data_IF_627507093343
#
_entry.id   IF_627507093343
#
_cell.length_a   1.000
_cell.length_b   1.000
_cell.length_c   1.000
_cell.angle_alpha   90.00
_cell.angle_beta   90.00
_cell.angle_gamma   90.00
#
_symmetry.space_group_name_H-M   'P 1'
#
loop_
_entity.id
_entity.type
_entity.pdbx_description
1 polymer ?
#
# COMPACT_ATOMS: atom_id res chain seq x y z
N UNK A 1 23.90 22.18 16.81
CA UNK A 1 23.69 21.83 15.46
C UNK A 1 22.62 20.17 16.11
N UNK A 2 21.42 20.68 16.27
CA UNK A 2 20.57 19.60 16.66
C UNK A 2 19.90 19.03 15.48
N UNK A 3 20.46 17.59 14.93
CA UNK A 3 19.85 16.72 14.05
C UNK A 3 18.47 16.82 14.31
N UNK A 4 17.84 16.83 13.44
CA UNK A 4 15.83 16.60 13.75
C UNK A 4 15.99 15.09 13.20
N UNK A 5 16.05 14.38 13.93
CA UNK A 5 15.63 12.98 13.87
C UNK A 5 14.60 12.90 13.56
N UNK A 6 13.72 13.22 12.59
CA UNK A 6 12.50 12.67 12.60
C UNK A 6 12.13 11.17 11.63
N UNK A 7 12.24 10.86 12.90
CA UNK A 7 12.28 9.09 13.21
C UNK A 7 10.48 9.41 13.07
N UNK A 8 9.77 9.27 11.82
CA UNK A 8 8.73 9.15 11.36
C UNK A 8 8.70 7.71 12.07
N UNK A 9 7.45 7.33 13.20
CA UNK A 9 7.08 6.06 13.91
C UNK A 9 6.25 5.26 12.40
N UNK A 10 7.42 4.17 12.24
CA UNK A 10 7.37 3.58 11.29
C UNK A 10 6.23 2.64 10.96
N UNK A 11 5.01 2.49 12.01
CA UNK A 11 3.82 2.10 12.10
C UNK A 11 2.58 3.35 11.62
N UNK A 12 3.12 4.35 11.96
CA UNK A 12 2.11 5.58 10.84
C UNK A 12 2.01 5.52 9.34
N UNK A 13 2.79 5.08 8.76
CA UNK A 13 3.00 4.83 7.25
C UNK A 13 2.39 3.50 6.54
N UNK A 14 1.67 2.90 5.86
CA UNK A 14 0.57 2.60 5.46
C UNK A 14 0.83 2.43 3.53
N UNK A 15 1.52 1.26 2.86
CA UNK A 15 1.16 1.16 1.54
C UNK A 15 0.30 0.34 1.07
N UNK A 16 -0.54 0.72 0.36
CA UNK A 16 -1.30 0.26 -0.36
C UNK A 16 -0.80 0.25 -1.99
N UNK A 17 -0.78 -1.36 -1.93
CA UNK A 17 0.11 -1.60 -3.26
C UNK A 17 -0.70 -2.58 -4.45
N UNK A 18 -0.93 -1.98 -5.94
CA UNK A 18 -1.51 -2.28 -6.86
C UNK A 18 -0.54 -3.29 -7.38
N UNK A 19 -0.73 -4.62 -7.09
CA UNK A 19 0.76 -5.45 -7.47
C UNK A 19 0.59 -5.75 -9.24
N UNK A 20 -1.06 -5.95 -9.50
CA UNK A 20 -1.17 -6.02 -10.74
C UNK A 20 -0.30 -4.75 -11.88
N UNK A 21 -0.63 -3.70 -11.47
CA UNK A 21 -0.48 -2.43 -11.93
C UNK A 21 1.42 -2.32 -11.49
N UNK A 22 1.71 -2.69 -10.67
CA UNK A 22 3.56 -2.64 -10.66
C UNK A 22 4.09 -3.50 -10.94
N UNK A 23 3.70 -4.71 -11.15
CA UNK A 23 4.08 -5.78 -11.95
C UNK A 23 5.37 -6.46 -10.66
N UNK A 24 5.92 -5.78 -10.56
CA UNK A 24 7.29 -6.13 -9.88
C UNK A 24 7.23 -5.27 -8.29
N UNK A 25 8.03 -5.91 -7.07
CA UNK A 25 8.55 -4.62 -5.97
C UNK A 25 9.80 -4.12 -6.19
N UNK A 26 9.94 -5.10 -7.40
CA UNK A 26 11.87 -4.54 -7.26
C UNK A 26 11.97 -3.15 -7.34
N UNK A 27 12.91 -2.58 -6.71
CA UNK A 27 13.45 -1.18 -6.75
C UNK A 27 12.40 -0.37 -6.34
N UNK A 28 11.21 -0.76 -5.36
CA UNK A 28 10.11 0.18 -4.37
C UNK A 28 10.97 0.10 -3.40
N UNK A 29 11.51 1.22 -2.86
CA UNK A 29 11.67 1.44 -1.23
C UNK A 29 10.26 1.42 -0.24
N UNK A 30 10.46 0.35 0.38
CA UNK A 30 9.54 -0.26 0.98
C UNK A 30 9.30 -0.07 2.24
N UNK A 31 10.91 0.64 3.48
CA UNK A 31 11.35 0.40 4.15
C UNK A 31 11.02 1.12 5.73
N UNK A 32 10.50 2.13 5.32
CA UNK A 32 9.51 3.09 5.89
C UNK A 32 8.34 2.93 5.70
N UNK A 33 7.73 1.78 5.69
CA UNK A 33 6.13 1.34 5.78
C UNK A 33 6.51 0.91 7.27
N UNK A 34 5.43 0.51 8.20
CA UNK A 34 4.84 -0.47 9.37
C UNK A 34 3.86 -1.94 8.68
N UNK A 35 3.04 -0.98 7.81
CA UNK A 35 2.19 -2.15 7.11
C UNK A 35 2.15 -1.88 5.86
N UNK A 36 2.05 -3.43 4.87
CA UNK A 36 1.94 -3.41 2.96
C UNK A 36 0.77 -4.09 2.96
N UNK A 37 -0.28 -3.54 2.45
CA UNK A 37 -1.27 -3.77 2.21
C UNK A 37 -1.12 -4.40 0.23
N UNK A 38 -0.96 -5.05 -0.15
CA UNK A 38 -0.72 -6.14 -1.10
C UNK A 38 -1.68 -6.56 -2.10
N UNK A 39 -2.87 -5.82 -3.27
CA UNK A 39 -3.78 -6.01 -4.11
C UNK A 39 -3.56 -6.93 -4.89
N UNK A 40 -3.59 -8.09 -5.25
CA UNK A 40 -3.66 -9.00 -6.40
C UNK A 40 -4.63 -9.51 -7.26
N UNK A 41 -4.34 -9.31 -8.58
CA UNK A 41 -5.75 -10.06 -8.92
C UNK A 41 -6.14 -11.63 -9.08
N UNK A 42 -7.42 -11.99 -9.60
CA UNK A 42 -7.71 -13.25 -9.46
C UNK A 42 -6.78 -14.13 -9.88
N UNK A 43 -6.11 -13.97 -10.99
CA UNK A 43 -5.27 -14.59 -11.75
C UNK A 43 -3.50 -14.48 -11.50
N UNK A 44 -3.06 -13.78 -10.36
CA UNK A 44 -1.45 -14.02 -10.18
C UNK A 44 -1.70 -14.60 -8.54
N UNK A 45 -1.52 -15.90 -9.13
CA UNK A 45 -0.76 -17.02 -7.81
C UNK A 45 0.40 -16.64 -7.32
N UNK A 46 1.32 -16.10 -7.61
CA UNK A 46 2.90 -15.88 -7.31
C UNK A 46 2.93 -14.02 -7.01
N UNK A 47 3.47 -14.15 -5.73
CA UNK A 47 3.89 -12.42 -5.70
C UNK A 47 5.17 -12.60 -5.25
N UNK A 48 6.06 -12.19 -6.02
CA UNK A 48 7.39 -11.92 -5.57
C UNK A 48 7.76 -10.39 -4.52
N UNK A 49 8.05 -11.21 -3.49
CA UNK A 49 8.80 -10.31 -2.24
C UNK A 49 9.75 -10.34 -2.20
N UNK A 50 10.78 -9.28 -2.83
CA UNK A 50 12.05 -9.01 -2.73
C UNK A 50 12.60 -8.77 -0.96
N UNK A 51 13.57 -9.90 -0.50
CA UNK A 51 13.73 -10.36 0.75
C UNK A 51 14.75 -8.71 1.53
N UNK A 52 15.55 -8.12 0.41
CA UNK A 52 15.92 -6.97 1.38
C UNK A 52 15.04 -5.55 1.39
N UNK A 53 13.79 -5.71 0.73
CA UNK A 53 13.30 -4.09 0.84
C UNK A 53 12.20 -4.10 1.72
N UNK A 54 11.93 -5.22 2.87
CA UNK A 54 10.95 -5.26 3.39
C UNK A 54 11.30 -5.14 4.79
N UNK A 55 10.91 -3.33 5.49
CA UNK A 55 11.18 -3.45 7.00
C UNK A 55 11.22 -4.51 8.11
N UNK A 56 11.74 -4.39 8.92
CA UNK A 56 11.72 -5.07 9.80
C UNK A 56 10.88 -4.88 10.94
N UNK A 57 9.74 -5.91 11.10
CA UNK A 57 8.48 -6.10 12.11
C UNK A 57 7.37 -5.06 11.07
N UNK A 58 7.52 -5.15 9.96
CA UNK A 58 6.57 -4.73 9.33
C UNK A 58 5.49 -5.68 8.82
N UNK A 59 4.29 -5.14 9.10
CA UNK A 59 2.50 -6.58 8.73
C UNK A 59 2.41 -6.37 7.27
N UNK A 60 2.71 -8.00 7.09
CA UNK A 60 2.30 -8.06 5.54
C UNK A 60 1.07 -8.57 5.26
N UNK A 61 0.05 -8.00 4.62
CA UNK A 61 -1.29 -8.58 4.07
C UNK A 61 -1.02 -8.84 2.40
N UNK A 62 -0.98 -10.07 1.94
CA UNK A 62 -2.13 -10.01 0.69
C UNK A 62 -3.07 -10.52 0.54
N UNK A 63 -3.74 -9.46 -0.26
CA UNK A 63 -5.57 -9.50 -0.68
C UNK A 63 -5.55 -9.59 -1.83
N UNK A 64 -5.76 -11.37 -2.31
CA UNK A 64 -6.16 -11.34 -3.57
C UNK A 64 -8.16 -11.53 -3.59
N UNK A 65 -8.17 -10.49 -5.09
CA UNK A 65 -9.59 -10.16 -5.38
C UNK A 65 -9.74 -11.39 -6.08
N UNK A 66 -10.84 -12.07 -5.85
CA UNK A 66 -11.46 -13.37 -6.34
C UNK A 66 -12.44 -12.89 -7.51
N UNK A 67 -12.90 -12.00 -8.07
CA UNK A 67 -14.01 -12.26 -8.87
C UNK A 67 -12.56 -11.21 -10.22
N UNK A 68 -12.82 -11.84 -11.33
CA UNK A 68 -12.58 -11.11 -12.59
C UNK A 68 -13.23 -10.02 -13.15
N UNK A 69 -12.95 -8.87 -13.48
CA UNK A 69 -13.46 -7.77 -13.72
C UNK A 69 -12.32 -6.60 -14.24
N UNK A 70 -13.13 -5.59 -14.78
CA UNK A 70 -11.32 -3.89 -15.26
C UNK A 70 -11.48 -3.34 -14.15
N UNK A 71 -10.81 -2.90 -13.68
CA UNK A 71 -10.10 -2.04 -12.52
C UNK A 71 -10.98 -2.82 -10.94
N UNK A 72 -11.07 -3.96 -10.94
CA UNK A 72 -11.62 -4.67 -9.99
C UNK A 72 -11.22 -4.57 -8.60
N UNK A 73 -9.20 -4.85 -8.81
CA UNK A 73 -7.96 -4.33 -8.16
C UNK A 73 -8.17 -2.85 -7.66
N UNK A 74 -8.41 -1.83 -8.23
CA UNK A 74 -8.45 -0.70 -7.93
C UNK A 74 -9.44 -0.81 -6.67
N UNK A 75 -10.80 -1.02 -7.53
CA UNK A 75 -12.06 -0.91 -6.23
C UNK A 75 -12.01 -1.63 -5.20
N UNK A 76 -11.37 -2.57 -5.10
CA UNK A 76 -10.88 -3.17 -3.46
C UNK A 76 -9.82 -2.34 -2.79
N UNK A 77 -9.06 -2.02 -3.50
CA UNK A 77 -7.82 -1.03 -2.69
C UNK A 77 -8.48 0.83 -2.09
N UNK A 78 -9.18 1.15 -3.27
CA UNK A 78 -9.83 1.95 -2.90
C UNK A 78 -11.08 1.95 -1.77
N UNK A 79 -12.06 0.90 -1.93
CA UNK A 79 -12.80 0.48 -0.77
C UNK A 79 -12.02 0.56 0.41
N UNK A 80 -10.91 -0.43 0.78
CA UNK A 80 -10.07 -0.40 1.90
C UNK A 80 -9.57 0.82 2.11
N UNK A 81 -8.84 2.01 1.28
CA UNK A 81 -8.49 3.21 2.05
C UNK A 81 -9.43 3.76 2.47
N UNK A 82 -10.92 3.95 2.03
CA UNK A 82 -11.88 4.75 2.69
C UNK A 82 -12.04 3.80 3.77
N UNK A 83 -12.12 2.83 4.40
CA UNK A 83 -12.16 2.13 5.31
C UNK A 83 -10.91 2.68 6.41
N UNK A 84 -10.03 2.30 6.28
CA UNK A 84 -8.74 2.69 7.28
C UNK A 84 -8.84 3.75 7.34
N UNK A 85 -9.10 4.92 6.60
CA UNK A 85 -8.65 5.95 6.89
C UNK A 85 -10.06 6.79 7.50
N UNK A 86 -11.04 6.21 7.39
CA UNK A 86 -12.74 6.36 8.58
C UNK A 86 -12.18 6.18 9.86
N UNK A 87 -11.69 4.46 10.11
CA UNK A 87 -11.35 4.07 11.72
C UNK A 87 -10.20 4.71 12.23
N UNK A 88 -9.68 5.00 11.25
CA UNK A 88 -8.20 5.82 11.54
C UNK A 88 -8.56 7.19 12.39
N UNK A 89 -9.48 7.98 11.79
CA UNK A 89 -9.50 9.45 12.55
C UNK A 89 -9.44 9.81 13.80
N UNK A 90 -8.65 10.93 13.52
CA UNK A 90 -8.15 11.84 15.13
C UNK A 90 -6.39 10.77 15.37
N UNK A 91 -6.15 9.85 14.58
CA UNK A 91 -4.82 9.35 14.92
C UNK A 91 -3.79 9.99 13.29
N UNK A 92 -2.80 10.37 13.69
CA UNK A 92 -1.14 10.33 12.76
C UNK A 92 -1.13 8.84 11.99
N UNK A 93 -1.92 8.73 10.76
CA UNK A 93 -1.56 7.90 9.89
C UNK A 93 -1.79 8.51 8.71
N UNK A 94 -0.72 7.81 7.56
CA UNK A 94 0.01 8.17 6.33
C UNK A 94 -0.47 7.25 5.87
N UNK A 95 -1.14 7.11 4.66
CA UNK A 95 -1.05 6.33 3.22
C UNK A 95 -0.63 6.66 2.39
N UNK A 96 -0.36 5.57 1.63
CA UNK A 96 0.23 5.35 0.18
C UNK A 96 -0.40 4.92 -0.67
N UNK A 97 -0.49 4.80 -2.07
CA UNK A 97 -1.01 3.94 -3.14
C UNK A 97 0.29 3.95 -3.38
N UNK A 98 0.53 2.66 -4.27
CA UNK A 98 1.61 2.43 -4.70
C UNK A 98 1.53 1.82 -5.84
N UNK A 99 1.24 2.28 -7.48
CA UNK A 99 0.49 1.75 -8.44
C UNK A 99 1.37 2.52 -9.72
N UNK A 100 1.13 2.20 -10.66
CA UNK A 100 1.74 3.43 -12.31
C UNK A 100 0.38 3.68 -12.96
N UNK A 101 -0.82 2.95 -12.00
CA UNK A 101 -2.45 3.54 -12.56
C UNK A 101 -2.33 5.49 -11.53
N UNK A 102 -2.69 6.02 -13.01
CA UNK A 102 -3.35 7.85 -12.87
C UNK A 102 -4.72 8.07 -12.01
N UNK A 103 -5.44 6.34 -12.48
CA UNK A 103 -6.50 6.95 -11.70
C UNK A 103 -6.80 6.78 -10.49
N UNK A 104 -5.94 6.95 -9.53
CA UNK A 104 -5.60 6.92 -7.98
C UNK A 104 -5.61 8.39 -7.86
N UNK A 105 -5.41 9.22 -8.77
CA UNK A 105 -5.00 10.73 -8.30
C UNK A 105 -6.07 11.72 -7.93
N UNK A 106 -7.30 11.53 -8.55
CA UNK A 106 -8.31 12.04 -8.05
C UNK A 106 -8.91 11.35 -6.76
N UNK A 107 -8.56 9.92 -6.52
CA UNK A 107 -9.07 9.94 -5.27
C UNK A 107 -8.32 10.31 -3.90
N UNK A 108 -7.13 10.24 -3.94
CA UNK A 108 -6.02 11.24 -3.11
C UNK A 108 -6.25 12.67 -2.91
N UNK A 109 -7.13 13.44 -4.00
CA UNK A 109 -7.03 14.66 -3.90
C UNK A 109 -8.53 15.28 -3.20
N UNK A 110 -9.42 13.86 -2.67
CA UNK A 110 -10.32 13.97 -2.13
C UNK A 110 -10.47 13.59 -0.90
N UNK A 111 -9.61 13.01 -0.20
CA UNK A 111 -8.96 12.54 0.80
C UNK A 111 -8.25 13.43 1.59
#
# INVERSE_FOLDING_TARGET
>A
MEENNTSTDKNTLTALIDYENCGSLKNISLEQYGELIIFVGPQQNVVVLPADSFPEGARITIRQVSGVSRNNVDFHLVLELGRISCCAAGKDKTYHIISSDKGYDGVIRTL
#
